data_IF_621559711887
#
_entry.id   IF_621559711887
#
_cell.length_a   1.000
_cell.length_b   1.000
_cell.length_c   1.000
_cell.angle_alpha   90.00
_cell.angle_beta   90.00
_cell.angle_gamma   90.00
#
_symmetry.space_group_name_H-M   'P 1'
#
loop_
_entity.id
_entity.type
_entity.pdbx_description
1 polymer ?
#
# COMPACT_ATOMS: atom_id res chain seq x y z
N UNK A 1 4.71 19.72 104.02
CA UNK A 1 4.24 21.05 104.09
C UNK A 1 3.15 21.58 103.07
N UNK A 2 1.81 21.83 102.99
CA UNK A 2 1.02 21.48 102.50
C UNK A 2 -0.07 20.18 101.46
N UNK A 3 -0.73 19.71 101.38
CA UNK A 3 -1.73 19.84 101.62
C UNK A 3 -2.69 20.25 100.70
N UNK A 4 -3.32 19.24 99.35
CA UNK A 4 -3.95 19.65 98.71
C UNK A 4 -5.07 18.48 98.34
N UNK A 5 -5.96 18.78 98.18
CA UNK A 5 -7.66 18.36 98.07
C UNK A 5 -7.83 17.40 96.78
N UNK A 6 -8.22 16.49 97.25
CA UNK A 6 -9.21 15.51 96.70
C UNK A 6 -10.52 16.06 95.86
N UNK A 7 -11.32 15.87 95.18
CA UNK A 7 -12.17 16.01 94.22
C UNK A 7 -12.78 15.45 93.82
N UNK A 8 -13.94 14.02 93.99
CA UNK A 8 -14.49 13.29 93.21
C UNK A 8 -15.32 13.76 92.57
N UNK A 9 -15.43 13.85 90.83
CA UNK A 9 -15.76 14.28 89.66
C UNK A 9 -17.12 12.85 89.24
N UNK A 10 -18.36 12.50 89.39
CA UNK A 10 -18.33 11.33 88.64
C UNK A 10 -19.25 11.99 87.21
N UNK A 11 -18.85 11.01 86.75
CA UNK A 11 -18.83 11.22 84.95
C UNK A 11 -20.01 10.27 84.38
N UNK A 12 -20.90 10.39 83.99
CA UNK A 12 -22.14 9.88 83.52
C UNK A 12 -22.04 8.80 82.15
N UNK A 13 -21.98 7.85 81.96
CA UNK A 13 -21.72 6.95 80.97
C UNK A 13 -22.76 6.95 79.93
N UNK A 14 -22.65 7.76 78.93
CA UNK A 14 -23.35 7.57 77.42
C UNK A 14 -23.15 6.68 76.60
N UNK A 15 -24.23 5.59 76.49
CA UNK A 15 -24.12 4.63 75.24
C UNK A 15 -24.25 5.72 74.08
N UNK A 16 -23.14 5.27 73.45
CA UNK A 16 -23.27 5.80 71.80
C UNK A 16 -23.70 4.58 71.20
N UNK A 17 -24.70 4.59 70.38
CA UNK A 17 -24.95 3.39 69.59
C UNK A 17 -24.09 3.87 68.05
N UNK A 18 -23.93 3.06 67.45
CA UNK A 18 -22.67 2.68 66.19
C UNK A 18 -24.06 2.78 64.96
N UNK A 19 -23.90 3.54 64.69
CA UNK A 19 -24.47 3.75 63.34
C UNK A 19 -23.38 2.87 62.26
N UNK A 20 -23.63 1.87 61.54
CA UNK A 20 -22.19 1.85 60.71
C UNK A 20 -23.22 2.68 59.35
N UNK A 21 -22.75 3.22 58.87
CA UNK A 21 -22.59 4.09 57.48
C UNK A 21 -21.73 2.77 56.92
N UNK A 22 -22.77 2.29 55.78
CA UNK A 22 -22.03 1.57 54.44
C UNK A 22 -21.40 2.84 53.27
N UNK A 23 -20.40 3.61 53.54
CA UNK A 23 -20.26 3.60 52.14
C UNK A 23 -19.95 2.81 50.91
N UNK A 24 -21.16 3.30 50.20
CA UNK A 24 -21.18 2.85 48.80
C UNK A 24 -20.24 3.60 48.04
N UNK A 25 -19.39 2.91 47.49
CA UNK A 25 -18.52 3.04 46.70
C UNK A 25 -18.72 3.40 45.32
N UNK A 26 -19.18 5.06 44.89
CA UNK A 26 -19.60 5.13 43.60
C UNK A 26 -18.36 4.44 42.56
N UNK A 27 -19.16 3.47 42.23
CA UNK A 27 -18.26 3.22 40.57
C UNK A 27 -18.47 4.04 39.78
N UNK A 28 -17.22 5.12 39.75
CA UNK A 28 -17.26 5.87 38.79
C UNK A 28 -16.68 5.68 37.76
N UNK A 29 -17.83 4.85 36.70
CA UNK A 29 -17.47 4.22 34.98
C UNK A 29 -16.77 5.80 34.42
N UNK A 30 -15.88 5.98 34.07
CA UNK A 30 -15.06 6.21 33.30
C UNK A 30 -15.19 5.89 31.79
N UNK A 31 -16.42 7.02 31.67
CA UNK A 31 -16.57 6.82 30.20
C UNK A 31 -15.06 6.70 29.29
N UNK A 32 -15.44 5.60 29.03
CA UNK A 32 -14.31 5.15 27.88
C UNK A 32 -14.60 5.90 26.56
N UNK A 33 -14.30 7.15 26.20
CA UNK A 33 -14.27 7.86 25.09
C UNK A 33 -13.44 6.95 24.34
N UNK A 34 -13.85 6.07 23.77
CA UNK A 34 -13.62 5.82 22.31
C UNK A 34 -12.20 6.36 21.56
N UNK A 35 -11.53 6.53 21.64
CA UNK A 35 -10.28 7.39 20.89
C UNK A 35 -10.86 7.51 19.60
N UNK A 36 -11.71 8.76 19.01
CA UNK A 36 -11.84 8.53 17.50
C UNK A 36 -10.50 8.75 16.80
N UNK A 37 -10.49 7.54 16.08
CA UNK A 37 -9.14 7.34 15.27
C UNK A 37 -9.37 8.78 14.64
N UNK A 38 -8.43 9.58 14.43
CA UNK A 38 -7.68 10.68 13.32
C UNK A 38 -7.79 10.50 12.08
N UNK A 39 -8.60 11.50 11.60
CA UNK A 39 -8.10 11.85 10.20
C UNK A 39 -7.18 12.66 9.61
N UNK A 40 -7.38 12.74 8.21
CA UNK A 40 -5.90 13.63 7.43
C UNK A 40 -4.81 12.65 7.50
N UNK A 41 -3.82 13.23 7.59
CA UNK A 41 -2.28 12.59 7.08
C UNK A 41 -1.63 12.37 8.57
N UNK A 42 -1.64 11.33 9.03
CA UNK A 42 -1.11 10.78 10.35
C UNK A 42 0.53 9.76 10.03
N UNK A 43 1.15 10.38 10.93
CA UNK A 43 2.53 9.72 10.83
C UNK A 43 2.70 8.55 11.95
N UNK A 44 3.07 7.35 11.24
CA UNK A 44 3.54 6.78 12.12
C UNK A 44 4.78 5.48 12.25
N UNK A 45 5.54 5.49 13.37
CA UNK A 45 6.52 5.00 13.91
C UNK A 45 5.86 2.96 14.62
N UNK A 46 6.84 2.27 13.01
CA UNK A 46 6.87 0.92 14.21
C UNK A 46 7.75 0.26 14.93
N UNK A 47 7.58 -0.29 15.99
CA UNK A 47 8.55 -1.06 16.71
C UNK A 47 9.69 -1.41 16.14
N UNK A 48 9.92 -1.66 14.64
CA UNK A 48 10.74 -1.70 14.17
C UNK A 48 11.58 -0.44 13.21
N UNK A 49 11.15 0.84 14.21
CA UNK A 49 11.54 2.04 13.98
C UNK A 49 11.34 2.24 12.25
N UNK A 50 10.90 1.32 12.09
CA UNK A 50 10.29 2.01 10.17
C UNK A 50 9.35 2.89 10.06
N UNK A 51 9.04 3.41 9.55
CA UNK A 51 7.94 4.51 9.07
C UNK A 51 6.91 4.65 7.95
N UNK A 52 5.55 4.94 7.90
CA UNK A 52 4.78 5.57 6.89
C UNK A 52 3.98 6.73 7.17
N UNK A 53 3.18 7.21 6.57
CA UNK A 53 2.33 8.13 6.41
C UNK A 53 1.16 7.05 5.74
N UNK A 54 0.20 7.21 6.75
CA UNK A 54 -1.26 6.95 6.54
C UNK A 54 -1.79 8.35 6.27
N UNK A 55 -2.98 8.47 5.05
CA UNK A 55 -3.83 9.13 4.85
C UNK A 55 -5.07 8.38 4.95
N UNK A 56 -5.96 9.38 6.33
CA UNK A 56 -7.59 8.53 6.84
C UNK A 56 -8.13 10.11 5.82
N UNK A 57 -9.25 9.55 4.99
CA UNK A 57 -10.34 10.46 4.84
C UNK A 57 -11.10 11.05 4.81
N UNK A 58 -11.60 12.14 5.36
CA UNK A 58 -12.36 12.84 6.01
C UNK A 58 -14.38 11.97 5.95
N UNK A 59 -14.47 11.53 5.04
CA UNK A 59 -15.47 10.41 5.06
C UNK A 59 -15.42 8.93 5.63
N UNK A 60 -14.52 8.89 6.62
CA UNK A 60 -14.01 7.46 7.11
C UNK A 60 -14.89 7.18 8.53
N UNK A 61 -15.25 6.24 8.39
CA UNK A 61 -16.73 6.02 9.46
C UNK A 61 -16.27 4.51 10.44
N UNK A 62 -15.80 5.17 11.79
CA UNK A 62 -15.10 4.41 12.57
C UNK A 62 -16.30 3.05 12.59
N UNK A 63 -16.18 1.74 12.65
CA UNK A 63 -17.35 0.67 12.67
C UNK A 63 -17.78 0.48 11.09
N UNK A 64 -17.51 1.51 10.08
CA UNK A 64 -17.99 0.44 8.70
C UNK A 64 -16.04 0.48 8.08
N UNK A 65 -16.29 -0.81 7.39
CA UNK A 65 -15.09 -1.34 6.89
C UNK A 65 -14.76 -0.94 5.76
N UNK A 66 -13.59 -0.28 5.55
CA UNK A 66 -12.93 0.83 4.42
C UNK A 66 -11.88 0.03 3.60
N UNK A 67 -11.73 0.04 2.46
CA UNK A 67 -10.45 -0.79 1.98
C UNK A 67 -9.70 0.39 2.14
N UNK A 68 -8.12 -0.40 2.16
CA UNK A 68 -6.73 0.08 2.52
C UNK A 68 -6.11 -0.20 1.01
N UNK A 69 -5.51 0.77 0.80
CA UNK A 69 -4.41 1.15 -0.79
C UNK A 69 -2.83 1.04 0.15
N UNK A 70 -2.00 0.60 0.13
CA UNK A 70 -0.62 0.22 -0.11
C UNK A 70 0.37 0.72 -1.04
N UNK A 71 0.60 2.06 -1.31
CA UNK A 71 1.61 2.77 -2.11
C UNK A 71 3.22 2.65 -1.88
N UNK A 72 3.62 2.36 -2.82
CA UNK A 72 4.95 2.39 -2.81
C UNK A 72 6.19 3.11 -3.61
N UNK A 73 6.61 4.08 -2.98
CA UNK A 73 7.67 5.26 -3.58
C UNK A 73 8.91 4.71 -4.73
N UNK A 74 9.29 5.27 -6.08
CA UNK A 74 10.14 5.40 -6.42
C UNK A 74 11.72 5.02 -5.71
N UNK A 75 12.82 4.50 -5.41
CA UNK A 75 14.01 4.49 -5.38
C UNK A 75 14.43 6.19 -5.00
N UNK A 76 14.82 6.71 -3.99
CA UNK A 76 15.31 8.31 -3.42
C UNK A 76 14.06 8.87 -3.52
N UNK A 77 12.65 8.12 -3.13
CA UNK A 77 11.65 8.89 -2.90
C UNK A 77 11.38 8.56 -1.51
N UNK A 78 10.05 9.19 -1.20
CA UNK A 78 9.75 9.06 0.30
C UNK A 78 8.37 9.43 0.06
N UNK A 79 7.66 8.79 1.56
CA UNK A 79 6.34 9.23 1.73
C UNK A 79 5.81 9.96 1.25
N UNK A 80 5.82 11.45 1.38
CA UNK A 80 4.93 12.40 1.33
C UNK A 80 5.16 12.93 -0.35
N UNK A 81 6.38 12.39 -1.20
CA UNK A 81 6.37 12.80 -2.71
C UNK A 81 5.57 11.30 -3.45
N UNK A 82 5.10 10.12 -2.96
CA UNK A 82 4.50 9.47 -3.28
C UNK A 82 2.87 9.59 -2.86
N UNK A 83 2.52 10.40 -1.62
CA UNK A 83 1.18 11.18 -1.82
C UNK A 83 1.04 11.95 -3.20
N UNK A 84 1.99 12.82 -3.24
CA UNK A 84 1.76 14.55 -4.24
C UNK A 84 1.62 13.42 -5.28
N UNK A 85 2.30 12.67 -5.61
CA UNK A 85 2.50 12.16 -7.53
C UNK A 85 1.03 11.30 -7.77
N UNK A 86 0.74 10.75 -6.87
CA UNK A 86 -0.29 9.66 -6.89
C UNK A 86 -1.93 10.11 -6.63
N UNK A 87 -1.48 11.39 -6.20
CA UNK A 87 -3.22 11.77 -5.96
C UNK A 87 -3.84 10.99 -5.27
N UNK A 88 -3.99 9.41 -4.09
CA UNK A 88 -4.92 8.93 -3.87
C UNK A 88 -4.90 9.22 -2.26
N UNK A 89 -4.82 10.67 -2.21
CA UNK A 89 -5.47 11.20 -1.03
C UNK A 89 -6.44 12.19 -1.59
N UNK A 90 -6.78 12.06 -2.30
CA UNK A 90 -8.10 13.42 -3.37
C UNK A 90 -9.42 12.76 -2.24
N UNK A 91 -9.96 13.99 -1.92
CA UNK A 91 -11.21 13.77 -1.14
C UNK A 91 -12.33 12.94 -1.84
N UNK A 92 -12.22 13.04 -3.33
CA UNK A 92 -13.00 13.18 -3.89
C UNK A 92 -13.48 11.24 -4.42
N UNK A 93 -12.11 10.71 -4.29
CA UNK A 93 -11.71 8.89 -4.91
C UNK A 93 -12.72 8.66 -3.93
N UNK A 94 -13.19 7.42 -4.83
CA UNK A 94 -13.36 6.26 -3.44
C UNK A 94 -13.38 4.83 -4.23
N UNK A 95 -13.41 3.44 -3.60
CA UNK A 95 -13.57 1.92 -4.35
C UNK A 95 -14.34 1.57 -3.97
N UNK A 96 -15.13 1.01 -5.01
CA UNK A 96 -16.19 0.43 -5.06
C UNK A 96 -17.60 1.25 -3.73
N UNK A 97 -17.62 2.61 -4.35
CA UNK A 97 -18.77 3.75 -3.45
C UNK A 97 -18.29 4.22 -1.72
N UNK A 98 -17.18 3.47 -1.41
CA UNK A 98 -16.81 4.31 -0.36
C UNK A 98 -15.44 4.37 -0.16
N UNK A 99 -14.81 5.56 0.85
CA UNK A 99 -13.91 5.99 0.87
C UNK A 99 -12.87 4.65 1.30
N UNK A 100 -11.51 5.17 1.09
CA UNK A 100 -10.19 4.45 1.42
C UNK A 100 -9.17 5.57 1.83
N UNK A 101 -8.32 4.14 2.93
CA UNK A 101 -7.06 4.50 3.67
C UNK A 101 -5.91 4.43 2.61
N UNK A 102 -5.25 5.02 2.49
CA UNK A 102 -3.70 4.99 1.64
C UNK A 102 -2.74 5.08 2.72
N UNK A 103 -1.92 4.17 2.81
CA UNK A 103 -0.61 3.91 3.79
C UNK A 103 0.47 4.33 2.43
N UNK A 104 1.17 5.22 2.69
CA UNK A 104 2.12 5.77 1.87
C UNK A 104 3.43 4.84 2.64
N UNK A 105 3.89 4.07 2.11
CA UNK A 105 5.12 3.14 2.61
C UNK A 105 6.54 4.20 2.41
N UNK A 106 7.21 4.33 3.70
CA UNK A 106 8.32 4.50 3.58
C UNK A 106 9.46 3.37 3.74
N UNK A 107 10.47 3.97 1.93
CA UNK A 107 11.74 2.40 2.09
C UNK A 107 12.82 2.70 3.03
N UNK A 108 14.20 2.51 2.97
CA UNK A 108 15.06 1.65 3.82
C UNK A 108 16.55 2.70 2.75
N UNK A 109 17.06 3.04 3.54
CA UNK A 109 18.62 3.22 3.02
C UNK A 109 19.26 2.20 2.67
N UNK A 110 20.47 1.83 1.53
CA UNK A 110 21.37 1.15 1.43
C UNK A 110 22.83 1.67 1.27
N UNK A 111 23.39 2.02 2.40
CA UNK A 111 24.84 2.48 2.83
C UNK A 111 25.78 1.81 1.94
N UNK A 112 25.99 0.83 1.49
CA UNK A 112 26.60 0.01 0.61
C UNK A 112 26.73 0.52 -0.65
N UNK A 113 25.42 0.73 -0.99
CA UNK A 113 25.38 1.18 -2.29
C UNK A 113 24.77 2.61 -2.60
N UNK A 114 25.12 3.21 -1.56
CA UNK A 114 24.67 4.87 -1.41
C UNK A 114 23.10 4.88 -2.17
N UNK A 115 22.62 4.11 -1.44
CA UNK A 115 20.79 3.86 -2.24
C UNK A 115 19.96 4.52 -1.13
N UNK A 116 19.24 5.43 -1.29
CA UNK A 116 18.27 5.95 -0.21
C UNK A 116 16.91 5.23 -0.72
N UNK A 117 15.88 5.00 0.54
CA UNK A 117 14.64 4.41 0.36
C UNK A 117 14.49 3.89 -0.83
N UNK A 118 15.13 2.76 -0.44
CA UNK A 118 14.74 1.55 -1.35
C UNK A 118 14.31 0.43 -1.24
N UNK A 119 13.33 -0.55 -2.24
CA UNK A 119 12.51 -1.64 -1.54
C UNK A 119 13.30 -2.82 -2.26
N UNK A 120 12.83 -4.41 -1.46
CA UNK A 120 13.20 -5.10 -1.72
C UNK A 120 13.16 -5.87 -3.23
N UNK A 121 13.92 -6.74 -4.12
CA UNK A 121 14.14 -7.23 -5.35
C UNK A 121 14.98 -6.29 -5.78
N UNK A 122 15.20 -5.17 -5.66
CA UNK A 122 16.23 -4.69 -6.45
C UNK A 122 18.10 -5.26 -5.97
N UNK A 123 18.89 -4.66 -7.07
CA UNK A 123 19.74 -5.31 -7.23
C UNK A 123 20.95 -4.88 -5.47
N UNK A 124 20.43 -3.43 -5.41
CA UNK A 124 20.78 -2.51 -4.57
C UNK A 124 20.12 -2.63 -3.05
N UNK A 125 19.25 -3.85 -2.99
CA UNK A 125 17.79 -3.78 -1.70
C UNK A 125 18.98 -3.72 -0.42
N UNK A 126 18.79 -3.43 0.56
CA UNK A 126 19.18 -3.86 1.96
C UNK A 126 18.63 -5.26 2.76
N UNK A 127 19.83 -6.21 2.09
CA UNK A 127 19.36 -7.23 2.91
C UNK A 127 19.35 -7.63 4.21
N UNK A 128 19.59 -6.32 5.52
CA UNK A 128 19.35 -6.65 6.55
C UNK A 128 18.51 -6.24 7.14
N UNK A 129 16.96 -6.11 6.12
CA UNK A 129 15.84 -5.68 6.63
C UNK A 129 15.23 -6.28 5.80
N UNK A 130 13.74 -6.70 6.42
CA UNK A 130 12.72 -7.76 5.96
C UNK A 130 11.31 -6.23 5.39
N UNK A 131 11.35 -6.05 3.79
CA UNK A 131 10.22 -5.49 3.47
C UNK A 131 8.95 -6.18 3.30
N UNK A 132 8.85 -7.84 3.16
CA UNK A 132 7.72 -8.17 3.53
C UNK A 132 7.05 -8.02 4.87
N UNK A 133 8.09 -8.91 5.90
CA UNK A 133 7.31 -8.34 6.88
C UNK A 133 7.17 -6.97 7.46
N UNK A 134 8.01 -6.05 7.00
CA UNK A 134 7.12 -4.55 7.01
C UNK A 134 5.80 -4.44 6.24
N UNK A 135 5.53 -4.97 5.51
CA UNK A 135 4.17 -4.90 4.77
C UNK A 135 2.86 -5.22 5.99
N UNK A 136 3.24 -6.62 6.58
CA UNK A 136 2.59 -7.13 7.33
C UNK A 136 2.30 -6.37 8.39
N UNK A 137 3.29 -6.07 8.96
CA UNK A 137 3.21 -4.66 10.36
C UNK A 137 2.30 -3.82 10.13
N UNK A 138 2.48 -2.75 9.18
CA UNK A 138 1.66 -2.20 8.48
C UNK A 138 0.68 -2.09 8.36
N UNK A 139 -0.04 -3.17 7.73
CA UNK A 139 -1.50 -4.11 7.58
C UNK A 139 -2.23 -4.16 9.27
N UNK A 140 -1.55 -4.70 9.70
CA UNK A 140 -1.61 -5.23 11.15
C UNK A 140 -1.98 -4.01 12.23
N UNK A 141 -0.86 -3.20 12.13
CA UNK A 141 -1.37 -1.91 12.77
C UNK A 141 -2.49 -0.94 12.42
N UNK A 142 -2.44 -0.60 10.98
CA UNK A 142 -3.74 -0.06 10.38
C UNK A 142 -5.03 -0.74 10.86
N UNK A 143 -4.87 -1.81 10.93
CA UNK A 143 -6.02 -2.49 10.62
C UNK A 143 -6.32 -2.74 12.59
N UNK A 144 -5.73 -2.50 13.59
CA UNK A 144 -5.76 -2.29 14.60
C UNK A 144 -6.78 -1.13 14.95
N UNK A 145 -6.08 0.20 13.98
CA UNK A 145 -6.67 1.29 14.71
C UNK A 145 -7.99 1.76 13.90
N UNK A 146 -8.08 1.66 12.71
CA UNK A 146 -9.06 1.89 11.68
C UNK A 146 -9.60 0.19 11.59
N UNK A 147 -11.45 0.81 10.99
CA UNK A 147 -11.77 -0.31 10.69
C UNK A 147 -11.34 -0.79 8.88
N UNK A 148 -10.58 -1.69 8.60
CA UNK A 148 -10.15 -2.16 7.56
C UNK A 148 -10.71 -2.97 6.86
N UNK A 149 -11.81 -3.26 5.96
CA UNK A 149 -12.00 -4.72 5.06
C UNK A 149 -11.25 -4.83 4.34
N UNK A 150 -10.35 -6.17 4.88
CA UNK A 150 -9.40 -7.05 4.77
C UNK A 150 -9.60 -7.93 3.72
N UNK A 151 -10.59 -7.81 2.70
CA UNK A 151 -10.85 -8.43 1.37
C UNK A 151 -10.66 -7.81 0.44
N UNK A 152 -10.44 -6.25 0.68
CA UNK A 152 -10.20 -4.68 -0.18
C UNK A 152 -9.06 -4.04 0.65
N UNK A 153 -7.61 -5.40 0.50
CA UNK A 153 -6.24 -4.53 0.78
C UNK A 153 -5.61 -4.71 -0.87
N UNK A 154 -5.00 -3.22 -1.51
CA UNK A 154 -4.85 -3.05 -2.89
C UNK A 154 -3.24 -2.84 -1.96
N UNK A 155 -2.16 -2.90 -3.41
CA UNK A 155 -0.83 -2.43 -3.66
C UNK A 155 -0.54 -1.95 -4.73
N UNK A 156 0.00 -0.42 -4.76
CA UNK A 156 0.47 -0.20 -5.91
C UNK A 156 2.01 0.50 -5.28
N UNK A 157 2.67 0.71 -6.82
CA UNK A 157 3.92 1.86 -6.83
C UNK A 157 4.37 1.94 -7.94
N UNK A 158 5.72 2.79 -7.86
CA UNK A 158 5.96 3.43 -9.10
C UNK A 158 7.72 2.77 -8.66
N UNK A 159 8.51 2.83 -9.78
CA UNK A 159 9.75 2.29 -10.33
C UNK A 159 9.96 1.06 -9.62
N UNK A 160 10.92 1.47 -8.09
CA UNK A 160 11.41 0.26 -7.78
C UNK A 160 10.30 0.04 -6.43
N UNK A 161 9.74 0.74 -6.17
CA UNK A 161 8.29 0.66 -5.64
C UNK A 161 7.27 -0.26 -6.42
N UNK A 162 7.31 -0.14 -7.70
CA UNK A 162 6.42 -0.36 -8.65
C UNK A 162 7.15 -2.10 -8.30
N UNK A 163 8.53 -2.21 -8.48
CA UNK A 163 9.04 -3.51 -8.88
C UNK A 163 8.72 -4.34 -7.33
N UNK A 164 8.84 -3.87 -6.40
CA UNK A 164 8.00 -4.01 -5.07
C UNK A 164 6.81 -4.51 -5.14
N UNK A 165 5.87 -4.33 -5.85
CA UNK A 165 4.68 -4.18 -6.11
C UNK A 165 4.34 -5.55 -6.63
N UNK A 166 5.37 -5.97 -7.90
CA UNK A 166 5.19 -6.95 -9.00
C UNK A 166 5.76 -8.17 -7.80
N UNK A 167 7.03 -7.83 -6.54
CA UNK A 167 7.20 -8.80 -6.62
C UNK A 167 6.23 -9.58 -5.35
N UNK A 168 5.82 -8.60 -4.51
CA UNK A 168 4.30 -9.06 -3.41
C UNK A 168 3.05 -9.40 -4.51
N UNK A 169 3.11 -9.19 -5.57
CA UNK A 169 2.07 -10.32 -6.75
C UNK A 169 2.70 -11.59 -6.79
N UNK A 170 4.03 -11.75 -7.43
CA UNK A 170 4.47 -12.90 -7.09
C UNK A 170 4.14 -13.93 -6.20
N UNK A 171 4.51 -13.55 -4.71
CA UNK A 171 4.95 -14.27 -3.36
C UNK A 171 3.49 -14.95 -3.09
N UNK A 172 3.60 -16.08 -2.66
CA UNK A 172 2.11 -17.13 -1.92
C UNK A 172 1.62 -16.31 -0.95
N UNK A 173 2.38 -15.64 -0.43
CA UNK A 173 2.04 -15.22 0.86
C UNK A 173 1.49 -13.88 1.16
N UNK A 174 1.98 -12.94 0.28
CA UNK A 174 1.62 -11.70 0.12
C UNK A 174 0.04 -11.45 -0.77
N UNK A 175 0.11 -12.57 -2.23
CA UNK A 175 -0.64 -12.39 -2.63
C UNK A 175 -2.38 -13.37 -2.11
N UNK A 176 -2.12 -13.74 -1.21
CA UNK A 176 -2.75 -14.53 -0.71
C UNK A 176 -3.90 -13.42 0.21
N UNK A 177 -3.51 -12.06 0.88
CA UNK A 177 -4.01 -10.94 1.40
C UNK A 177 -4.18 -9.62 0.52
N UNK A 178 -3.49 -9.19 -0.62
CA UNK A 178 -3.95 -8.28 -0.89
C UNK A 178 -4.94 -8.85 -2.50
N UNK A 179 -5.48 -8.13 -2.92
CA UNK A 179 -6.49 -8.40 -3.42
C UNK A 179 -6.17 -8.25 -5.03
N UNK A 180 -5.72 -6.86 -5.41
CA UNK A 180 -5.09 -6.68 -6.76
C UNK A 180 -3.95 -5.75 -6.55
N UNK A 181 -3.35 -5.59 -7.60
CA UNK A 181 -1.75 -5.19 -7.67
C UNK A 181 -1.98 -4.08 -8.99
N UNK A 182 -1.20 -3.14 -8.58
CA UNK A 182 -1.08 -1.80 -10.09
C UNK A 182 0.17 -1.10 -9.89
N UNK A 183 1.22 -1.98 -10.28
CA UNK A 183 2.87 -1.52 -10.61
C UNK A 183 2.62 -0.59 -11.97
N UNK A 184 3.50 0.41 -11.63
CA UNK A 184 3.68 1.88 -12.64
C UNK A 184 5.00 2.14 -12.85
N UNK A 185 5.94 2.31 -14.37
CA UNK A 185 7.03 1.90 -14.56
C UNK A 185 7.61 1.18 -13.77
N UNK A 186 7.67 0.33 -13.36
CA UNK A 186 8.13 -0.86 -12.51
C UNK A 186 9.62 -1.25 -12.72
N UNK A 187 10.53 -1.02 -11.83
CA UNK A 187 11.65 -1.29 -12.12
C UNK A 187 11.70 -3.54 -12.29
N UNK A 188 11.80 -3.65 -13.12
CA UNK A 188 11.37 -5.44 -13.40
C UNK A 188 12.85 -5.90 -13.36
N UNK A 189 13.38 -6.06 -11.62
CA UNK A 189 15.01 -6.54 -12.23
C UNK A 189 14.64 -7.91 -11.94
N UNK A 190 15.35 -8.55 -11.98
CA UNK A 190 15.65 -10.25 -12.08
C UNK A 190 14.75 -10.95 -10.11
N UNK A 191 15.20 -9.87 -8.96
CA UNK A 191 14.54 -10.21 -7.82
C UNK A 191 13.29 -9.59 -7.86
N UNK A 192 12.72 -9.06 -8.23
CA UNK A 192 11.33 -8.15 -8.43
C UNK A 192 10.15 -9.53 -8.94
N UNK A 193 10.77 -10.32 -10.03
CA UNK A 193 9.61 -10.70 -11.11
C UNK A 193 10.39 -12.28 -11.47
N UNK A 194 11.29 -12.91 -10.96
CA UNK A 194 12.17 -13.89 -11.53
C UNK A 194 10.68 -15.26 -11.89
N UNK A 195 10.98 -14.87 -13.73
CA UNK A 195 9.90 -15.75 -14.07
C UNK A 195 9.22 -17.20 -13.18
N UNK A 196 11.11 -18.14 -12.46
CA UNK A 196 10.77 -19.64 -11.98
C UNK A 196 10.26 -19.00 -10.58
N UNK A 197 10.37 -17.62 -9.87
CA UNK A 197 10.17 -18.11 -8.63
C UNK A 197 9.03 -16.93 -8.15
N UNK A 198 7.79 -16.49 -8.98
CA UNK A 198 7.12 -16.21 -9.34
C UNK A 198 5.55 -17.19 -9.12
N UNK A 199 5.37 -17.42 -7.91
CA UNK A 199 4.08 -18.69 -7.20
C UNK A 199 3.45 -17.89 -6.59
N UNK A 200 2.86 -17.21 -6.81
CA UNK A 200 1.39 -16.39 -6.36
C UNK A 200 0.24 -17.74 -6.06
N UNK A 201 -0.02 -17.24 -4.68
CA UNK A 201 -0.77 -18.43 -3.71
C UNK A 201 -2.32 -18.77 -4.78
N UNK A 202 -2.84 -17.66 -5.92
CA UNK A 202 -4.20 -17.82 -6.47
C UNK A 202 -3.54 -16.96 -7.79
N UNK A 203 -4.84 -17.02 -9.05
CA UNK A 203 -5.03 -15.95 -10.08
C UNK A 203 -4.84 -14.42 -9.42
N UNK A 204 -3.66 -13.81 -10.02
CA UNK A 204 -3.42 -12.66 -9.53
C UNK A 204 -3.97 -11.20 -9.99
N UNK A 205 -5.14 -10.47 -10.15
CA UNK A 205 -5.46 -9.41 -11.06
C UNK A 205 -4.25 -7.87 -10.92
N UNK A 206 -3.87 -7.54 -12.12
CA UNK A 206 -2.98 -6.97 -12.32
C UNK A 206 -2.93 -5.65 -13.31
N UNK A 207 -2.78 -4.53 -13.12
CA UNK A 207 -2.90 -3.59 -13.74
C UNK A 207 -1.54 -3.40 -14.22
N UNK A 208 -0.59 -3.30 -15.23
CA UNK A 208 0.50 -2.25 -15.39
C UNK A 208 0.38 -1.35 -16.28
N UNK A 209 1.09 -0.12 -15.84
CA UNK A 209 1.08 1.16 -16.49
C UNK A 209 2.85 1.20 -17.41
N UNK A 210 2.65 1.87 -18.18
CA UNK A 210 4.48 2.34 -18.23
C UNK A 210 4.24 3.12 -19.50
N UNK A 211 5.23 4.13 -19.64
CA UNK A 211 5.70 5.05 -20.43
C UNK A 211 6.15 4.60 -21.81
N UNK A 212 5.86 4.73 -23.08
CA UNK A 212 6.62 3.93 -24.14
C UNK A 212 8.51 4.82 -24.08
N UNK A 213 8.65 5.67 -23.58
CA UNK A 213 9.68 6.53 -23.74
C UNK A 213 10.19 6.65 -22.57
N UNK A 214 10.32 6.02 -21.75
CA UNK A 214 10.95 5.21 -20.09
C UNK A 214 12.24 4.74 -20.99
N UNK A 215 13.02 5.73 -20.12
CA UNK A 215 14.44 5.79 -20.21
C UNK A 215 15.42 4.76 -18.49
N UNK A 216 14.58 5.10 -17.72
CA UNK A 216 14.78 4.73 -16.74
C UNK A 216 15.00 3.36 -16.38
N UNK A 217 13.54 3.09 -16.78
CA UNK A 217 12.77 1.23 -17.03
C UNK A 217 12.53 1.31 -18.35
N UNK A 218 13.18 0.88 -18.87
CA UNK A 218 12.48 0.91 -20.45
C UNK A 218 11.68 0.12 -20.84
N UNK A 219 10.78 0.31 -21.78
CA UNK A 219 9.72 -0.34 -22.24
C UNK A 219 9.85 -1.36 -22.76
N UNK A 220 10.65 -1.51 -23.36
CA UNK A 220 11.00 -3.12 -24.26
C UNK A 220 12.16 -3.49 -23.64
N UNK A 221 12.54 -3.39 -22.31
CA UNK A 221 13.61 -4.11 -21.56
C UNK A 221 14.67 -3.67 -21.96
N UNK A 222 15.81 -4.70 -21.47
CA UNK A 222 17.43 -4.15 -20.95
C UNK A 222 17.81 -5.43 -21.37
N UNK A 223 18.82 -5.63 -21.87
CA UNK A 223 19.81 -6.88 -22.34
C UNK A 223 20.57 -6.62 -21.02
N UNK A 224 21.17 -7.87 -21.06
CA UNK A 224 22.26 -8.55 -19.83
C UNK A 224 23.01 -7.17 -19.73
N UNK A 225 23.60 -6.73 -20.68
CA UNK A 225 24.84 -6.01 -20.74
C UNK A 225 24.65 -4.93 -20.69
N UNK A 226 23.39 -4.35 -20.38
CA UNK A 226 22.80 -3.03 -20.50
C UNK A 226 22.55 -2.08 -19.46
N UNK A 227 23.17 -2.68 -18.38
CA UNK A 227 22.96 -1.65 -17.01
C UNK A 227 23.79 -2.15 -15.88
N UNK A 228 24.23 -1.27 -14.67
CA UNK A 228 24.40 -1.57 -13.47
C UNK A 228 23.62 -2.05 -12.72
N UNK A 229 22.66 -2.75 -13.42
CA UNK A 229 21.72 -3.65 -12.07
C UNK A 229 20.91 -4.73 -13.11
N UNK A 230 21.70 -5.06 -14.05
CA UNK A 230 21.18 -6.04 -14.78
C UNK A 230 19.69 -6.24 -15.79
N UNK A 231 19.75 -7.12 -16.41
CA UNK A 231 18.75 -7.39 -16.93
C UNK A 231 17.44 -6.81 -16.39
N UNK A 232 16.36 -6.31 -17.76
CA UNK A 232 14.62 -6.03 -17.67
C UNK A 232 13.97 -6.68 -18.39
N UNK A 233 12.95 -7.15 -18.32
CA UNK A 233 12.70 -7.83 -19.65
C UNK A 233 11.34 -7.26 -20.49
N UNK A 234 11.32 -7.22 -21.72
CA UNK A 234 10.32 -6.58 -22.33
C UNK A 234 8.54 -6.55 -21.68
N UNK A 235 8.18 -5.37 -21.24
CA UNK A 235 7.65 -5.15 -20.44
C UNK A 235 5.58 -6.09 -20.93
N UNK A 236 6.08 -5.87 -22.47
CA UNK A 236 4.43 -6.49 -22.85
C UNK A 236 5.56 -8.23 -23.21
N UNK A 237 6.16 -8.91 -23.04
CA UNK A 237 6.24 -10.10 -22.80
C UNK A 237 6.18 -10.26 -21.20
N UNK A 238 6.59 -9.32 -20.12
CA UNK A 238 6.14 -9.48 -18.74
C UNK A 238 4.31 -9.65 -18.66
N UNK A 239 3.74 -9.19 -19.23
CA UNK A 239 2.22 -8.56 -18.87
C UNK A 239 1.34 -10.15 -19.91
N UNK A 240 1.96 -10.57 -20.74
CA UNK A 240 1.82 -12.02 -21.14
C UNK A 240 1.66 -13.50 -20.41
N UNK A 241 3.06 -12.80 -19.73
CA UNK A 241 3.60 -14.14 -18.75
C UNK A 241 2.16 -14.30 -17.40
N UNK A 242 1.57 -13.03 -17.22
CA UNK A 242 0.82 -12.70 -16.15
C UNK A 242 -0.70 -13.13 -16.71
N UNK A 243 -0.65 -13.03 -18.05
CA UNK A 243 -2.03 -13.57 -18.55
C UNK A 243 -2.26 -15.01 -17.95
N UNK A 244 -1.07 -15.96 -18.79
CA UNK A 244 -0.65 -17.11 -18.55
C UNK A 244 -0.64 -17.74 -17.47
N UNK A 245 -0.25 -16.65 -15.87
CA UNK A 245 -0.28 -17.44 -14.74
C UNK A 245 -1.70 -17.39 -14.65
N UNK A 246 -2.33 -16.71 -15.21
CA UNK A 246 -4.10 -16.58 -14.56
C UNK A 246 -4.96 -17.24 -15.20
N UNK A 247 -3.98 -17.74 -16.50
CA UNK A 247 -5.10 -19.16 -16.79
C UNK A 247 -5.48 -18.65 -18.02
N UNK A 248 -5.08 -17.19 -18.87
CA UNK A 248 -5.52 -17.44 -20.13
C UNK A 248 -4.93 -18.09 -20.97
N UNK A 249 -5.09 -18.64 -21.83
CA UNK A 249 -4.51 -19.42 -23.50
C UNK A 249 -3.47 -19.26 -24.11
N UNK A 250 -2.62 -20.20 -24.36
CA UNK A 250 -1.13 -19.53 -24.80
C UNK A 250 -1.66 -19.12 -26.11
N UNK A 251 -1.57 -18.89 -27.36
CA UNK A 251 -1.75 -18.45 -28.90
C UNK A 251 -1.63 -19.81 -29.84
N UNK A 252 -2.29 -20.14 -30.39
CA UNK A 252 -2.11 -20.96 -31.68
C UNK A 252 -1.51 -21.72 -31.90
N UNK A 253 0.20 -21.52 -31.63
CA UNK A 253 1.22 -22.18 -31.62
C UNK A 253 1.87 -22.41 -30.53
N UNK A 254 2.43 -23.35 -30.85
CA UNK A 254 3.35 -23.50 -29.63
C UNK A 254 4.43 -22.27 -29.47
N UNK A 255 4.62 -21.90 -28.43
CA UNK A 255 5.60 -20.88 -27.95
C UNK A 255 5.01 -19.53 -28.09
N UNK A 256 4.04 -19.41 -28.77
CA UNK A 256 3.12 -17.46 -28.56
C UNK A 256 2.37 -17.25 -27.42
N UNK A 257 2.94 -16.44 -27.03
CA UNK A 257 2.00 -15.82 -25.76
C UNK A 257 1.10 -15.75 -25.53
N UNK A 258 0.04 -15.32 -24.65
CA UNK A 258 -1.42 -15.17 -24.50
C UNK A 258 -1.40 -13.66 -24.90
N UNK A 259 -2.31 -13.61 -26.30
CA UNK A 259 -2.74 -12.32 -26.66
C UNK A 259 -3.87 -11.69 -25.52
N UNK A 260 -3.60 -10.32 -26.10
CA UNK A 260 -4.98 -9.76 -25.34
C UNK A 260 -6.42 -10.11 -26.26
N UNK A 261 -7.22 -9.85 -25.31
CA UNK A 261 -8.64 -9.83 -25.47
C UNK A 261 -9.01 -8.86 -26.31
N UNK A 262 -8.73 -7.54 -25.78
CA UNK A 262 -9.01 -6.22 -26.13
C UNK A 262 -7.73 -5.26 -25.98
N UNK A 263 -7.63 -4.43 -27.41
CA UNK A 263 -6.74 -3.30 -27.54
C UNK A 263 -7.63 -2.22 -27.82
N UNK A 264 -7.39 -1.16 -27.07
CA UNK A 264 -8.22 -0.25 -27.41
C UNK A 264 -7.45 1.09 -26.73
N UNK A 265 -7.50 2.44 -27.54
CA UNK A 265 -6.95 3.22 -27.24
C UNK A 265 -7.74 4.73 -26.41
N UNK A 266 -7.45 4.42 -25.03
CA UNK A 266 -8.99 5.32 -24.33
C UNK A 266 -8.21 6.31 -24.02
N UNK A 267 -7.32 6.66 -24.07
CA UNK A 267 -7.07 8.15 -24.56
C UNK A 267 -6.22 8.49 -25.65
N UNK A 268 -5.88 9.65 -26.22
CA UNK A 268 -5.05 10.26 -27.17
C UNK A 268 -3.78 9.30 -26.57
N UNK A 269 -2.54 8.34 -27.84
CA UNK A 269 -1.78 7.85 -27.18
C UNK A 269 -2.03 7.06 -25.97
N UNK A 270 -2.91 6.66 -25.57
CA UNK A 270 -2.40 5.80 -24.66
C UNK A 270 -3.65 4.48 -25.01
N UNK A 271 -2.97 3.48 -24.96
CA UNK A 271 -3.55 2.12 -25.37
C UNK A 271 -3.62 1.68 -24.42
N UNK A 272 -4.78 0.56 -24.04
CA UNK A 272 -4.83 -0.24 -23.30
C UNK A 272 -5.12 -1.79 -23.57
N UNK A 273 -4.44 -2.71 -23.33
CA UNK A 273 -4.64 -3.85 -23.43
C UNK A 273 -5.36 -5.22 -22.23
N UNK A 274 -6.29 -5.51 -22.54
CA UNK A 274 -6.70 -6.18 -21.53
C UNK A 274 -6.83 -7.87 -21.44
N UNK A 275 -6.76 -8.82 -20.64
CA UNK A 275 -6.50 -10.11 -20.61
C UNK A 275 -7.59 -10.56 -20.08
N UNK A 276 -8.82 -10.85 -20.05
CA UNK A 276 -10.07 -11.46 -19.64
C UNK A 276 -10.06 -13.11 -19.27
N UNK A 277 -8.69 -13.40 -18.53
CA UNK A 277 -8.66 -14.44 -18.01
C UNK A 277 -9.13 -15.15 -16.83
N UNK A 278 -9.46 -16.46 -17.19
CA UNK A 278 -10.44 -17.06 -16.50
C UNK A 278 -10.73 -17.16 -14.65
N UNK A 279 -9.14 -17.20 -14.72
CA UNK A 279 -8.41 -16.66 -13.29
C UNK A 279 -8.24 -15.41 -11.91
N UNK A 280 -8.26 -14.30 -13.08
CA UNK A 280 -8.32 -13.28 -12.89
C UNK A 280 -7.67 -12.15 -13.94
N UNK A 281 -8.41 -11.29 -14.39
CA UNK A 281 -8.04 -10.12 -14.96
C UNK A 281 -6.31 -9.48 -15.35
N UNK A 282 -5.83 -9.45 -16.61
CA UNK A 282 -4.74 -8.34 -16.38
C UNK A 282 -5.10 -7.10 -17.26
N UNK A 283 -4.79 -6.40 -17.22
CA UNK A 283 -4.69 -4.77 -17.36
C UNK A 283 -3.36 -4.33 -18.04
N UNK A 284 -3.24 -3.98 -18.90
CA UNK A 284 -1.85 -3.01 -19.14
C UNK A 284 -2.51 -1.35 -19.71
N UNK A 285 -1.31 -0.25 -19.56
CA UNK A 285 -1.69 0.66 -19.85
C UNK A 285 -0.20 1.16 -20.61
N UNK A 286 0.16 1.34 -22.19
CA UNK A 286 1.01 2.13 -22.71
C UNK A 286 0.68 3.36 -23.17
N UNK A 287 1.63 4.11 -23.03
CA UNK A 287 0.93 5.94 -22.92
C UNK A 287 2.35 6.10 -23.70
N UNK A 288 2.14 6.41 -25.12
CA UNK A 288 3.07 7.03 -25.88
C UNK A 288 3.64 8.73 -25.65
N UNK A 289 4.99 9.04 -25.88
CA UNK A 289 5.43 10.14 -24.84
C UNK A 289 5.55 10.39 -23.60
N UNK A 290 5.05 9.32 -23.20
CA UNK A 290 5.46 9.55 -21.54
C UNK A 290 6.57 8.54 -21.31
N UNK A 291 7.41 9.12 -20.15
CA UNK A 291 9.05 8.62 -19.53
C UNK A 291 8.58 8.07 -18.16
N UNK A 292 9.78 8.20 -17.71
CA UNK A 292 9.74 7.51 -16.38
C UNK A 292 8.72 7.89 -15.44
N UNK A 293 7.62 7.96 -15.24
CA UNK A 293 6.43 9.11 -14.69
C UNK A 293 5.16 8.29 -14.17
N UNK A 294 4.91 8.91 -13.04
CA UNK A 294 2.80 8.69 -12.82
C UNK A 294 2.33 9.36 -13.80
N UNK A 295 1.12 8.43 -14.03
CA UNK A 295 0.53 9.39 -15.21
C UNK A 295 -0.71 10.30 -15.03
N UNK A 296 -0.12 11.74 -14.77
CA UNK A 296 -1.35 12.91 -14.42
C UNK A 296 -1.23 13.84 -15.52
N UNK A 297 -1.91 14.76 -15.92
CA UNK A 297 -2.38 15.57 -16.33
C UNK A 297 -1.24 17.01 -15.81
N UNK A 298 -0.58 16.87 -14.27
CA UNK A 298 -0.51 17.80 -13.74
C UNK A 298 1.22 17.57 -13.65
N UNK A 299 1.94 16.89 -14.12
CA UNK A 299 3.27 16.16 -14.54
C UNK A 299 4.00 16.61 -12.90
N UNK A 300 3.46 15.71 -12.05
CA UNK A 300 3.84 15.93 -10.66
C UNK A 300 5.37 14.94 -10.05
N UNK A 301 5.40 13.96 -11.29
CA UNK A 301 6.30 13.54 -11.22
C UNK A 301 7.57 13.96 -12.17
N UNK A 302 7.82 14.51 -11.69
CA UNK A 302 9.79 14.77 -12.51
C UNK A 302 10.91 14.17 -12.60
N UNK A 303 10.32 12.77 -12.57
CA UNK A 303 11.50 11.63 -12.44
C UNK A 303 11.55 10.98 -13.89
N UNK A 304 10.39 11.10 -14.80
CA UNK A 304 10.03 11.06 -15.97
C UNK A 304 10.95 12.01 -17.05
N UNK A 305 11.13 13.15 -16.33
CA UNK A 305 11.10 14.06 -17.30
C UNK A 305 12.50 14.49 -18.67
N UNK A 306 12.30 14.68 -19.87
CA UNK A 306 11.22 15.88 -19.75
C UNK A 306 9.42 15.44 -20.11
N UNK A 307 9.42 14.15 -20.50
CA UNK A 307 8.17 14.02 -20.91
C UNK A 307 7.57 12.62 -19.65
N UNK A 308 6.95 13.60 -18.69
CA UNK A 308 6.27 13.37 -17.49
C UNK A 308 4.66 13.78 -16.95
N UNK A 309 4.46 14.14 -18.03
CA UNK A 309 2.74 14.21 -18.55
C UNK A 309 2.28 13.44 -19.49
N UNK A 310 1.22 13.15 -18.50
CA UNK A 310 -0.01 12.40 -19.56
C UNK A 310 -1.10 13.21 -19.90
N UNK A 311 -2.04 13.43 -20.77
CA UNK A 311 -3.69 13.58 -20.78
C UNK A 311 -4.68 13.25 -20.37
N UNK A 312 -4.26 12.64 -19.33
CA UNK A 312 -5.48 11.66 -18.30
C UNK A 312 -4.55 11.84 -16.93
N UNK A 313 -5.50 11.40 -16.08
CA UNK A 313 -5.22 11.22 -14.41
C UNK A 313 -5.45 9.60 -14.75
N UNK A 314 -4.43 9.15 -14.53
CA UNK A 314 -4.23 7.41 -13.97
C UNK A 314 -4.99 7.21 -13.05
N UNK A 315 -4.68 7.94 -11.83
CA UNK A 315 -5.43 7.54 -10.44
C UNK A 315 -6.60 7.45 -10.32
N UNK A 316 -7.60 8.68 -10.61
CA UNK A 316 -9.18 8.79 -10.68
C UNK A 316 -9.96 8.38 -11.79
N UNK A 317 -8.50 7.79 -12.95
CA UNK A 317 -10.25 7.68 -14.03
C UNK A 317 -9.60 5.96 -14.41
N UNK A 318 -8.66 5.61 -13.64
CA UNK A 318 -8.45 3.58 -14.11
C UNK A 318 -8.18 3.11 -12.30
N UNK A 319 -7.23 3.81 -11.63
CA UNK A 319 -6.81 2.50 -10.86
C UNK A 319 -7.91 2.38 -9.74
N UNK A 320 -8.67 3.25 -9.28
CA UNK A 320 -9.55 3.20 -8.65
C UNK A 320 -10.81 2.34 -9.00
N UNK A 321 -10.88 2.46 -10.05
CA UNK A 321 -11.66 1.47 -10.68
C UNK A 321 -11.58 0.09 -11.12
N UNK A 322 -10.24 0.19 -10.91
CA UNK A 322 -9.10 -1.00 -11.28
C UNK A 322 -9.76 -1.75 -10.38
N UNK A 323 -8.93 -1.37 -9.30
CA UNK A 323 -9.08 -1.47 -7.51
C UNK A 323 -11.28 -2.18 -7.16
N UNK A 324 -11.67 -1.21 -7.65
CA UNK A 324 -13.77 -1.17 -7.26
C UNK A 324 -13.77 -2.85 -7.67
N UNK A 325 -13.22 -3.47 -8.83
CA UNK A 325 -13.99 -4.47 -9.41
C UNK A 325 -13.43 -5.65 -8.72
N UNK A 326 -12.36 -5.64 -7.41
CA UNK A 326 -11.47 -7.39 -6.95
C UNK A 326 -11.84 -6.97 -5.53
N UNK A 327 -11.51 -8.61 -4.97
CA UNK A 327 -11.62 -8.53 -3.74
C UNK A 327 -11.71 -9.94 -3.54
N UNK A 328 -10.95 -9.94 -2.29
CA UNK A 328 -10.86 -11.33 -2.22
C UNK A 328 -12.17 -12.05 -1.48
N UNK A 329 -12.37 -13.26 -2.13
CA UNK A 329 -13.45 -14.27 -2.08
C UNK A 329 -13.98 -14.58 0.16
#
# INVERSE_FOLDING_TARGET
MMVAFVRNIVVPVLFASHAALTSASQVVLADVVADVPQTGNVAYTLPTERTFLLNVPAAYKHGEAHPLVLSFHGAGGFSEKQQRITELSHPALNIAGQPFLTVYAQGVNNTDWDMKHIWKGAPYENNTVDDIAYVYDVISTVSSTYSIDKSRIYACGKSNGGGFTALLACRPDTSSIIAAFAPVSPALYQGTYSFHNCTPSRPVPIFHVHGVEDTVTPFYGRAPEGGSFGPEPDVRIWRRQWAERNGCVKGRYLGELAQPDYVEEVHEGAWEEVWDCPGAEVRSLSIAGLGHAWPTTLGLDLSGSPNHTANFNFTSQHLVQFFSRHSLG
#
